data_IF_895892106555
#
_entry.id   IF_895892106555
#
_cell.length_a   1.000
_cell.length_b   1.000
_cell.length_c   1.000
_cell.angle_alpha   90.00
_cell.angle_beta   90.00
_cell.angle_gamma   90.00
#
_symmetry.space_group_name_H-M   'P 1'
#
loop_
_entity.id
_entity.type
_entity.pdbx_description
1 polymer ?
#
# COMPACT_ATOMS: atom_id res chain seq x y z
N UNK A 1 8.62 -4.96 -12.73
CA UNK A 1 9.00 -4.65 -11.77
C UNK A 1 8.59 -4.32 -10.03
N UNK A 2 7.55 -3.92 -9.84
CA UNK A 2 7.46 -3.84 -8.32
C UNK A 2 6.85 -5.18 -8.06
N UNK A 3 6.64 -6.26 -8.37
CA UNK A 3 6.71 -7.52 -8.09
C UNK A 3 7.75 -8.88 -8.59
N UNK A 4 8.94 -8.23 -8.51
CA UNK A 4 9.85 -8.66 -8.99
C UNK A 4 10.89 -8.80 -7.55
N UNK A 5 12.41 -9.73 -7.19
CA UNK A 5 12.95 -9.98 -6.50
C UNK A 5 13.29 -7.92 -5.90
N UNK A 6 13.95 -7.25 -6.75
CA UNK A 6 14.44 -6.15 -6.81
C UNK A 6 13.80 -5.13 -6.07
N UNK A 7 12.34 -5.28 -6.88
CA UNK A 7 11.11 -4.53 -6.28
C UNK A 7 10.60 -4.79 -4.74
N UNK A 8 10.59 -6.19 -4.96
CA UNK A 8 10.23 -6.70 -2.95
C UNK A 8 10.88 -6.57 -2.30
N UNK A 9 12.28 -6.64 -2.79
CA UNK A 9 13.50 -5.71 -1.54
C UNK A 9 13.42 -4.39 -1.37
N UNK A 10 12.46 -3.35 -2.66
CA UNK A 10 12.59 -1.95 -1.72
C UNK A 10 11.57 -1.94 -1.09
N UNK A 11 10.51 -2.64 -1.11
CA UNK A 11 8.94 -3.06 -0.37
C UNK A 11 9.64 -3.68 1.01
N UNK A 12 10.19 -4.55 1.24
CA UNK A 12 10.73 -5.29 2.67
C UNK A 12 10.91 -4.43 3.42
N UNK A 13 11.92 -3.13 2.74
CA UNK A 13 12.39 -1.92 3.76
C UNK A 13 11.42 -1.39 4.81
N UNK A 14 10.34 -1.12 4.82
CA UNK A 14 9.59 -0.62 5.34
C UNK A 14 8.16 -1.05 5.34
N UNK A 15 7.80 -2.10 4.64
CA UNK A 15 6.72 -3.06 4.15
C UNK A 15 6.71 -4.55 4.10
N UNK A 16 5.62 -5.38 4.53
CA UNK A 16 5.70 -6.91 4.67
C UNK A 16 5.56 -7.20 2.66
N UNK A 17 6.79 -7.54 2.21
CA UNK A 17 6.45 -8.08 0.93
C UNK A 17 5.34 -8.92 0.64
N UNK A 18 5.06 -9.20 -0.35
CA UNK A 18 3.86 -10.13 -0.75
C UNK A 18 4.15 -11.31 -1.72
N UNK A 19 5.30 -11.21 -2.28
CA UNK A 19 6.29 -12.45 -3.11
C UNK A 19 7.56 -12.81 -2.67
N UNK A 20 7.92 -13.45 -1.59
CA UNK A 20 8.72 -13.75 -0.89
C UNK A 20 10.24 -14.41 -1.60
N UNK A 21 9.21 -15.28 -2.97
CA UNK A 21 10.12 -15.80 -4.16
C UNK A 21 10.03 -15.21 -5.22
N UNK A 22 10.38 -14.21 -5.70
CA UNK A 22 9.78 -13.47 -6.69
C UNK A 22 11.03 -13.74 -7.38
N UNK A 23 10.46 -13.88 -8.91
CA UNK A 23 11.96 -13.56 -9.65
C UNK A 23 12.97 -12.32 -10.14
N UNK A 24 13.97 -12.56 -10.38
CA UNK A 24 14.83 -11.28 -10.47
C UNK A 24 13.93 -10.45 -11.57
N UNK A 25 13.75 -9.05 -12.26
CA UNK A 25 12.94 -8.91 -13.19
C UNK A 25 13.61 -9.08 -14.58
N UNK A 26 12.88 -9.43 -15.35
CA UNK A 26 13.37 -9.31 -16.37
C UNK A 26 12.57 -8.76 -17.71
N UNK A 27 11.90 -8.21 -17.71
CA UNK A 27 10.87 -7.05 -18.33
C UNK A 27 11.23 -6.74 -19.33
N UNK A 28 10.65 -6.01 -20.12
CA UNK A 28 10.64 -5.33 -21.25
C UNK A 28 11.13 -3.88 -20.63
N UNK A 29 12.06 -3.08 -21.54
CA UNK A 29 12.10 -1.60 -20.99
C UNK A 29 11.74 -0.24 -21.92
N UNK A 30 10.05 -0.69 -22.02
CA UNK A 30 9.63 0.45 -23.00
C UNK A 30 9.85 2.15 -22.44
N UNK A 31 9.68 2.73 -23.72
CA UNK A 31 9.78 4.17 -23.77
C UNK A 31 8.39 4.49 -23.39
N UNK A 32 8.11 5.82 -22.91
CA UNK A 32 7.26 6.24 -22.69
C UNK A 32 7.05 7.51 -21.15
N UNK A 33 5.52 7.75 -21.39
CA UNK A 33 5.29 8.73 -20.03
C UNK A 33 4.09 7.66 -19.34
N UNK A 34 3.73 7.67 -17.93
CA UNK A 34 2.81 7.04 -17.24
C UNK A 34 2.72 7.64 -16.19
N UNK A 35 1.18 7.96 -16.03
CA UNK A 35 1.02 8.80 -14.60
C UNK A 35 0.19 7.87 -13.87
N UNK A 36 1.04 7.86 -12.36
CA UNK A 36 0.69 6.96 -11.44
C UNK A 36 0.25 7.82 -10.33
N UNK A 37 -1.03 7.34 -9.79
CA UNK A 37 -1.66 8.26 -8.98
C UNK A 37 -1.97 7.69 -7.77
N UNK A 38 -2.38 8.36 -6.28
CA UNK A 38 -3.63 8.26 -5.58
C UNK A 38 -2.54 7.78 -4.31
N UNK A 39 -3.15 7.17 -3.06
CA UNK A 39 -3.12 7.05 -1.78
C UNK A 39 -1.60 7.39 -1.27
N UNK A 40 -1.93 8.34 -0.23
CA UNK A 40 -0.29 8.85 0.28
C UNK A 40 -0.11 8.25 0.96
N UNK A 41 -0.65 7.28 1.56
CA UNK A 41 0.55 6.20 2.40
C UNK A 41 0.94 5.00 1.71
N UNK A 42 0.96 4.76 0.24
CA UNK A 42 1.29 4.10 -0.54
C UNK A 42 2.95 4.81 -1.54
N UNK A 43 2.36 6.04 -1.35
CA UNK A 43 3.37 7.16 -2.21
C UNK A 43 4.90 7.19 -1.90
N UNK A 44 5.16 6.70 -0.64
CA UNK A 44 6.68 6.61 -0.05
C UNK A 44 7.27 5.32 -0.76
N UNK A 45 6.95 4.29 -0.69
CA UNK A 45 6.88 3.31 -1.01
C UNK A 45 7.13 2.99 -2.98
N UNK A 46 6.17 3.50 -3.43
CA UNK A 46 5.92 4.12 -4.72
C UNK A 46 7.32 4.88 -5.18
N UNK A 47 7.40 6.01 -4.52
CA UNK A 47 8.54 6.83 -5.07
C UNK A 47 10.38 6.05 -4.94
N UNK A 48 10.63 5.45 -4.29
CA UNK A 48 11.68 4.49 -4.34
C UNK A 48 11.27 3.05 -5.06
N UNK A 49 10.24 2.10 -5.45
CA UNK A 49 10.05 1.69 -6.68
C UNK A 49 10.27 2.69 -8.17
N UNK A 50 10.01 3.89 -8.02
CA UNK A 50 10.51 4.51 -9.32
C UNK A 50 11.40 5.34 -9.75
N UNK A 51 12.11 5.46 -8.69
CA UNK A 51 13.61 5.70 -8.71
C UNK A 51 14.46 5.24 -8.78
N UNK A 52 14.15 3.25 -8.50
CA UNK A 52 14.78 2.01 -8.74
C UNK A 52 14.46 1.98 -10.17
N UNK A 53 13.59 2.20 -10.51
CA UNK A 53 13.14 1.27 -11.98
C UNK A 53 13.74 2.18 -13.18
N UNK A 54 13.47 3.60 -12.70
CA UNK A 54 14.48 4.79 -13.46
C UNK A 54 15.89 4.41 -13.91
N UNK A 55 16.30 3.67 -13.08
CA UNK A 55 17.50 3.12 -13.07
C UNK A 55 17.99 2.33 -13.94
N UNK A 56 16.94 1.27 -13.80
CA UNK A 56 16.95 0.19 -15.16
C UNK A 56 16.48 0.35 -16.18
N UNK A 57 15.15 1.19 -16.08
CA UNK A 57 14.66 1.96 -17.37
C UNK A 57 14.56 3.37 -17.97
N UNK A 58 15.56 3.66 -18.28
CA UNK A 58 15.94 5.17 -18.38
C UNK A 58 15.10 5.96 -19.79
N UNK A 59 14.61 5.25 -20.29
CA UNK A 59 13.56 5.44 -21.92
C UNK A 59 11.70 5.63 -20.76
N UNK A 60 11.53 5.36 -19.81
CA UNK A 60 10.41 5.69 -18.85
C UNK A 60 10.43 6.49 -17.91
N UNK A 61 9.19 7.61 -18.37
CA UNK A 61 8.77 8.94 -17.77
C UNK A 61 7.55 8.30 -16.84
N UNK A 62 8.07 8.41 -15.86
CA UNK A 62 6.88 8.54 -14.47
C UNK A 62 6.23 9.12 -13.72
N UNK A 63 5.60 9.94 -13.79
CA UNK A 63 4.48 10.84 -13.25
C UNK A 63 3.95 10.43 -12.04
N UNK A 64 4.65 10.60 -10.72
CA UNK A 64 4.34 9.96 -9.63
C UNK A 64 3.06 11.36 -8.85
N UNK A 65 1.07 11.03 -8.65
CA UNK A 65 0.80 12.30 -7.74
C UNK A 65 -0.09 11.73 -6.77
N UNK A 66 0.24 12.60 -5.47
CA UNK A 66 -0.14 11.82 -4.45
C UNK A 66 -0.75 12.44 -3.61
N UNK A 67 -1.89 11.61 -3.52
CA UNK A 67 -3.69 12.34 -3.25
C UNK A 67 -4.24 10.90 -1.88
N UNK A 68 -5.41 10.95 -2.15
CA UNK A 68 -6.14 9.80 -1.16
C UNK A 68 -6.44 8.64 -2.68
N UNK A 69 -6.88 7.43 -1.52
CA UNK A 69 -7.21 6.63 -2.41
C UNK A 69 -8.66 6.28 -3.43
N UNK A 70 -9.24 7.25 -2.85
CA UNK A 70 -10.36 7.26 -3.78
C UNK A 70 -10.13 7.85 -4.88
N UNK A 71 -9.25 9.42 -4.79
CA UNK A 71 -9.10 9.87 -5.84
C UNK A 71 -8.02 9.37 -7.24
N UNK A 72 -7.20 8.15 -6.27
CA UNK A 72 -6.59 7.37 -7.41
C UNK A 72 -7.14 6.50 -8.18
N UNK A 73 -8.41 5.74 -7.60
CA UNK A 73 -9.33 4.82 -7.83
C UNK A 73 -10.29 5.63 -9.15
N UNK A 74 -10.57 6.71 -8.85
CA UNK A 74 -11.56 7.80 -9.89
C UNK A 74 -10.78 7.88 -10.93
N UNK A 75 -9.30 8.44 -10.94
CA UNK A 75 -8.66 8.87 -11.80
C UNK A 75 -8.02 7.72 -12.60
N UNK A 76 -8.17 6.65 -12.15
CA UNK A 76 -7.96 5.59 -13.00
C UNK A 76 -8.84 5.01 -14.04
N UNK A 77 -10.36 5.02 -13.34
CA UNK A 77 -11.48 4.68 -14.29
C UNK A 77 -12.16 5.21 -14.95
N UNK A 78 -11.53 7.02 -14.84
CA UNK A 78 -11.78 8.09 -16.09
C UNK A 78 -10.51 7.80 -16.60
N UNK A 79 -9.73 7.26 -16.73
CA UNK A 79 -8.50 7.71 -17.60
C UNK A 79 -7.67 8.32 -17.41
N UNK A 80 -7.77 9.09 -16.57
CA UNK A 80 -6.66 10.47 -16.41
C UNK A 80 -5.84 9.70 -15.47
N UNK A 81 -5.65 8.69 -14.95
CA UNK A 81 -4.00 7.94 -14.50
C UNK A 81 -4.19 6.83 -15.66
N UNK A 82 -2.57 6.63 -15.35
CA UNK A 82 -2.33 4.96 -16.11
C UNK A 82 -2.47 3.86 -14.89
N UNK A 83 -1.63 4.40 -13.83
CA UNK A 83 -2.00 3.59 -12.48
C UNK A 83 -2.71 4.44 -11.46
N UNK A 84 -3.66 3.56 -10.52
CA UNK A 84 -4.53 3.90 -9.24
C UNK A 84 -3.50 3.24 -7.90
N UNK A 85 -3.50 4.12 -7.16
CA UNK A 85 -3.11 3.91 -5.49
C UNK A 85 -4.13 3.45 -4.85
N UNK A 86 -4.14 2.74 -4.16
CA UNK A 86 -4.88 2.39 -2.91
C UNK A 86 -4.40 1.75 -1.52
N UNK A 87 -4.30 2.01 -0.65
CA UNK A 87 -3.76 1.28 0.80
C UNK A 87 -5.82 0.82 0.88
N UNK A 88 -6.61 0.36 0.56
CA UNK A 88 -7.67 -0.38 1.01
C UNK A 88 -8.17 -1.01 -0.37
N UNK A 89 -8.89 -2.41 0.11
CA UNK A 89 -9.28 -2.49 -0.77
C UNK A 89 -10.14 -2.20 -1.86
N UNK A 90 -10.47 -2.90 -3.75
CA UNK A 90 -11.51 -2.26 -4.42
C UNK A 90 -12.65 -2.02 -3.59
N UNK A 91 -13.72 -1.12 -3.86
CA UNK A 91 -14.91 -1.34 -4.14
C UNK A 91 -15.42 -1.78 -4.92
N UNK A 92 -17.04 -2.54 -4.49
CA UNK A 92 -17.40 -3.55 -5.62
C UNK A 92 -17.97 -2.55 -6.94
N UNK A 93 -18.20 -1.52 -6.55
CA UNK A 93 -18.75 -0.76 -8.32
C UNK A 93 -17.15 -0.24 -8.87
N UNK A 94 -15.82 -0.25 -8.27
CA UNK A 94 -14.58 -0.05 -8.51
C UNK A 94 -13.65 -1.78 -9.59
N UNK A 95 -13.84 -2.90 -8.41
CA UNK A 95 -14.07 -3.93 -9.37
C UNK A 95 -14.56 -4.25 -10.65
N UNK A 96 -15.67 -4.10 -10.97
CA UNK A 96 -16.27 -3.83 -12.47
C UNK A 96 -15.27 -3.07 -13.68
N UNK A 97 -14.21 -2.21 -13.12
CA UNK A 97 -13.46 -1.42 -14.02
C UNK A 97 -11.84 -1.31 -13.63
N UNK A 98 -11.68 -1.92 -12.47
CA UNK A 98 -10.32 -2.06 -12.07
C UNK A 98 -9.73 -3.36 -12.14
N UNK A 99 -8.75 -3.87 -12.39
CA UNK A 99 -7.68 -4.67 -11.52
C UNK A 99 -6.77 -4.59 -10.36
N UNK A 100 -7.18 -4.66 -9.33
CA UNK A 100 -6.35 -5.27 -8.35
C UNK A 100 -4.66 -5.66 -7.99
N UNK A 101 -3.90 -5.56 -8.01
CA UNK A 101 -2.36 -6.04 -7.81
C UNK A 101 -2.07 -5.47 -6.32
N UNK A 102 -1.74 -6.24 -5.21
CA UNK A 102 -1.20 -6.18 -4.33
C UNK A 102 -0.06 -6.22 -4.26
N UNK A 103 0.37 -5.06 -3.58
CA UNK A 103 2.34 -4.74 -4.22
C UNK A 103 2.76 -4.83 -2.69
N UNK A 104 2.16 -4.82 -1.36
CA UNK A 104 2.70 -4.40 -0.25
C UNK A 104 1.67 -4.79 0.87
N UNK A 105 2.02 -5.51 1.77
CA UNK A 105 0.98 -5.53 2.87
C UNK A 105 1.67 -4.57 3.82
N UNK A 106 0.45 -3.94 5.20
CA UNK A 106 0.82 -3.25 6.08
C UNK A 106 0.71 -3.78 7.27
N UNK A 107 1.41 -2.92 8.19
CA UNK A 107 0.69 -3.62 10.16
C UNK A 107 0.62 -2.68 10.75
N UNK A 108 -0.79 -2.55 11.55
CA UNK A 108 -1.23 -1.53 12.32
C UNK A 108 -1.32 -1.87 13.51
N UNK A 109 -0.22 -1.22 14.30
CA UNK A 109 0.31 -1.46 15.74
C UNK A 109 -0.97 -0.53 16.72
N UNK A 110 -1.15 -1.01 17.57
CA UNK A 110 -1.59 -0.70 18.70
C UNK A 110 -0.96 -0.39 19.66
N UNK A 111 -0.32 1.06 20.13
CA UNK A 111 -0.11 1.58 21.32
C UNK A 111 -0.38 2.59 22.48
N UNK A 112 -0.24 1.37 23.44
CA UNK A 112 -0.59 2.43 24.71
C UNK A 112 0.57 2.65 25.50
N UNK A 113 0.35 4.01 26.92
CA UNK A 113 1.15 4.10 27.29
C UNK A 113 2.03 2.54 28.39
N UNK A 114 2.73 3.03 28.47
CA UNK A 114 4.26 1.93 28.59
C UNK A 114 3.63 1.62 30.59
N UNK A 115 3.05 2.13 31.51
CA UNK A 115 2.76 2.76 32.67
C UNK A 115 1.28 1.59 32.35
N UNK A 116 0.54 1.07 31.35
CA UNK A 116 -0.72 0.31 31.43
C UNK A 116 -0.06 -0.89 31.57
N UNK A 117 -1.25 -1.54 32.37
CA UNK A 117 -0.80 -2.79 33.04
C UNK A 117 -0.94 -3.89 31.69
N UNK A 118 -1.89 -3.49 30.28
CA UNK A 118 -1.99 -4.26 29.68
C UNK A 118 -1.35 -4.86 29.20
N UNK A 119 -0.60 -6.07 28.63
CA UNK A 119 0.17 -6.54 27.94
C UNK A 119 -0.36 -6.75 26.05
N UNK A 120 -1.64 -7.28 26.30
CA UNK A 120 -2.05 -8.27 24.64
C UNK A 120 -3.51 -7.49 24.91
N UNK A 121 -3.64 -7.16 23.87
CA UNK A 121 -5.37 -7.41 23.56
C UNK A 121 -5.72 -8.59 22.45
N UNK A 122 -6.97 -8.85 22.14
CA UNK A 122 -7.49 -9.44 21.21
C UNK A 122 -7.97 -8.64 20.37
N UNK A 123 -8.65 -8.88 18.88
CA UNK A 123 -9.58 -8.20 17.90
C UNK A 123 -10.49 -8.10 18.47
N UNK A 124 -11.17 -8.63 19.16
CA UNK A 124 -12.77 -8.45 19.48
C UNK A 124 -12.56 -7.49 21.07
N UNK A 125 -11.71 -7.50 21.65
CA UNK A 125 -11.60 -6.24 23.02
C UNK A 125 -11.06 -5.19 21.99
N UNK A 126 -10.33 -5.16 21.22
CA UNK A 126 -9.88 -4.33 20.45
C UNK A 126 -11.29 -3.53 20.13
N UNK A 127 -12.32 -4.39 18.98
CA UNK A 127 -13.84 -3.75 19.07
C UNK A 127 -13.87 -2.93 19.94
N UNK A 128 -14.39 -3.54 21.09
CA UNK A 128 -14.90 -3.17 22.00
C UNK A 128 -14.71 -1.85 22.52
N UNK A 129 -13.14 -1.23 22.62
CA UNK A 129 -12.68 -0.44 22.71
C UNK A 129 -13.08 0.44 22.17
N UNK A 130 -12.85 0.43 20.74
CA UNK A 130 -13.18 1.61 20.21
C UNK A 130 -14.89 1.80 19.72
N UNK A 131 -15.86 0.53 19.96
CA UNK A 131 -17.21 1.37 19.78
C UNK A 131 -18.11 1.58 21.00
N UNK A 132 -16.58 1.62 21.96
CA UNK A 132 -16.71 2.09 23.58
C UNK A 132 -18.07 1.25 24.20
N UNK A 133 -17.96 -0.04 23.84
CA UNK A 133 -18.82 -0.76 24.94
C UNK A 133 -17.58 -1.59 26.08
N UNK A 134 -16.40 -0.87 26.03
CA UNK A 134 -15.36 -1.24 27.77
C UNK A 134 -15.12 0.00 27.19
N UNK A 135 -14.75 0.65 28.33
CA UNK A 135 -14.62 2.19 28.85
C UNK A 135 -13.46 1.47 29.44
N UNK A 136 -13.20 0.91 30.43
CA UNK A 136 -11.88 0.95 31.47
C UNK A 136 -11.04 -0.54 31.20
N UNK A 137 -9.44 -0.07 31.40
CA UNK A 137 -8.78 -0.82 31.43
C UNK A 137 -8.88 -2.15 32.15
N UNK A 138 -9.70 -2.30 33.16
CA UNK A 138 -9.39 -3.38 34.28
C UNK A 138 -10.45 -4.35 33.93
N UNK A 139 -11.71 -4.09 32.81
CA UNK A 139 -12.36 -4.95 32.01
C UNK A 139 -11.64 -6.07 31.71
N UNK A 140 -10.27 -5.72 30.60
CA UNK A 140 -9.82 -6.39 29.55
C UNK A 140 -9.05 -7.35 30.32
N UNK A 141 -8.19 -7.42 31.09
CA UNK A 141 -7.58 -8.21 31.80
C UNK A 141 -8.23 -9.53 32.66
#
# INVERSE_FOLDING_TARGET
FILSAEGQAIVSKDYIAVNDGAAPYSGSKPSGKIVVGGSSSVGPVMEKLVEAYKEINTGAEIELQVNDSTAGMTGAIDGNLDVGMASRGLKDSEKAELTSIIIAQDGIAVVINHNNPLEEVTMEQLKEIFNGSTTTWSELQ
#
